data_IF_820112699581
#
_entry.id   IF_820112699581
#
_cell.length_a   1.000
_cell.length_b   1.000
_cell.length_c   1.000
_cell.angle_alpha   90.00
_cell.angle_beta   90.00
_cell.angle_gamma   90.00
#
_symmetry.space_group_name_H-M   'P 1'
#
loop_
_entity.id
_entity.type
_entity.pdbx_description
1 polymer ?
#
# COMPACT_ATOMS: atom_id res chain seq x y z
N UNK A 1 -8.52 35.06 72.08
CA UNK A 1 -8.84 34.64 71.25
C UNK A 1 -7.72 35.01 69.92
N UNK A 2 -7.60 33.78 69.24
CA UNK A 2 -6.76 33.94 67.62
C UNK A 2 -6.35 32.79 67.50
N UNK A 3 -7.60 32.07 67.04
CA UNK A 3 -7.17 30.18 66.29
C UNK A 3 -6.81 30.50 64.79
N UNK A 4 -6.65 31.37 65.13
CA UNK A 4 -6.94 31.90 63.13
C UNK A 4 -5.47 31.45 62.11
N UNK A 5 -4.41 31.18 62.78
CA UNK A 5 -2.94 31.39 62.32
C UNK A 5 -2.84 29.85 61.76
N UNK A 6 -3.33 28.84 62.07
CA UNK A 6 -3.40 27.75 61.26
C UNK A 6 -4.80 27.10 60.36
N UNK A 7 -5.79 28.23 60.77
CA UNK A 7 -6.33 28.02 59.36
C UNK A 7 -6.36 28.11 58.26
N UNK A 8 -5.44 29.42 57.90
CA UNK A 8 -5.10 30.08 57.14
C UNK A 8 -3.78 29.09 56.56
N UNK A 9 -2.89 28.55 57.06
CA UNK A 9 -1.71 27.92 56.81
C UNK A 9 -2.69 26.71 55.93
N UNK A 10 -3.54 26.03 56.60
CA UNK A 10 -4.19 24.80 55.88
C UNK A 10 -5.03 24.96 54.47
N UNK A 11 -5.90 26.66 54.56
CA UNK A 11 -6.05 26.59 53.13
C UNK A 11 -5.28 27.02 52.15
N UNK A 12 -4.42 27.67 52.33
CA UNK A 12 -3.09 27.74 51.64
C UNK A 12 -2.59 26.39 51.11
N UNK A 13 -2.52 25.55 52.29
CA UNK A 13 -2.43 24.31 51.57
C UNK A 13 -2.76 23.46 50.37
N UNK A 14 -4.30 23.67 51.14
CA UNK A 14 -5.45 22.78 50.33
C UNK A 14 -5.34 23.52 48.72
N UNK A 15 -5.43 24.81 49.07
CA UNK A 15 -5.27 25.43 47.39
C UNK A 15 -4.01 25.20 46.79
N UNK A 16 -3.21 25.20 47.14
CA UNK A 16 -1.44 25.00 46.55
C UNK A 16 -1.84 23.38 46.32
N UNK A 17 -2.59 22.57 46.51
CA UNK A 17 -3.15 21.32 46.31
C UNK A 17 -3.85 21.42 45.33
N UNK A 18 -5.00 21.65 45.41
CA UNK A 18 -5.97 21.78 44.10
C UNK A 18 -5.29 22.36 42.76
N UNK A 19 -4.74 23.53 43.10
CA UNK A 19 -3.83 24.00 41.85
C UNK A 19 -2.88 22.85 41.23
N UNK A 20 -2.27 22.35 42.27
CA UNK A 20 -1.03 21.27 41.46
C UNK A 20 -1.91 19.70 41.17
N UNK A 21 -3.16 20.20 41.60
CA UNK A 21 -4.00 18.94 40.34
C UNK A 21 -4.85 19.17 39.58
N UNK A 22 -4.66 20.60 39.52
CA UNK A 22 -5.70 20.74 38.59
C UNK A 22 -4.67 21.22 37.50
N UNK A 23 -3.16 21.91 37.87
CA UNK A 23 -2.25 22.04 37.04
C UNK A 23 -1.78 20.41 36.01
N UNK A 24 -1.97 19.51 37.07
CA UNK A 24 -1.54 18.09 36.62
C UNK A 24 -2.45 17.39 35.84
N UNK A 25 -4.13 17.55 35.69
CA UNK A 25 -5.11 17.36 35.05
C UNK A 25 -5.05 18.06 34.12
N UNK A 26 -4.31 19.22 33.75
CA UNK A 26 -3.96 20.22 32.53
C UNK A 26 -2.96 19.56 31.88
N UNK A 27 -2.02 19.19 32.12
CA UNK A 27 -0.83 18.75 31.71
C UNK A 27 -0.80 17.29 31.37
N UNK A 28 -1.94 16.80 31.77
CA UNK A 28 -2.39 15.52 30.92
C UNK A 28 -3.02 15.56 29.83
N UNK A 29 -2.37 17.08 29.21
CA UNK A 29 -3.11 17.05 27.93
C UNK A 29 -2.28 16.70 26.44
N UNK A 30 -2.16 15.84 25.99
CA UNK A 30 -1.47 15.29 24.80
C UNK A 30 -0.17 14.09 24.89
N UNK A 31 -0.16 13.29 26.08
CA UNK A 31 0.76 12.51 25.66
C UNK A 31 -0.05 11.53 24.04
N UNK A 32 0.26 12.04 23.13
CA UNK A 32 0.05 11.49 22.11
C UNK A 32 0.64 9.90 22.00
N UNK A 33 -0.14 8.99 21.67
CA UNK A 33 0.15 7.91 21.73
C UNK A 33 1.00 7.45 20.31
N UNK A 34 1.25 8.25 19.42
CA UNK A 34 1.87 8.20 18.59
C UNK A 34 2.66 9.59 17.96
N UNK A 35 3.71 9.07 17.78
CA UNK A 35 5.24 10.32 17.15
C UNK A 35 5.34 10.85 15.96
N UNK A 36 5.36 11.50 14.89
CA UNK A 36 6.24 11.55 13.56
C UNK A 36 6.99 11.31 13.49
N UNK A 37 8.00 10.53 12.32
CA UNK A 37 9.06 10.14 12.06
C UNK A 37 9.76 11.50 11.59
N UNK A 38 10.96 11.86 11.93
CA UNK A 38 11.66 12.44 11.23
C UNK A 38 12.28 12.96 9.51
N UNK A 39 11.93 11.38 9.48
CA UNK A 39 12.07 10.94 7.49
C UNK A 39 11.34 9.64 7.83
N UNK A 40 11.14 9.63 6.41
CA UNK A 40 10.78 8.34 5.81
C UNK A 40 11.54 7.13 5.58
N UNK A 41 12.67 8.22 5.01
CA UNK A 41 13.77 6.90 4.22
C UNK A 41 15.09 6.99 5.17
N UNK A 42 15.60 6.10 5.67
CA UNK A 42 16.85 6.20 5.93
C UNK A 42 18.22 6.89 5.03
N UNK A 43 19.12 7.26 5.70
CA UNK A 43 20.42 7.56 4.70
C UNK A 43 20.96 6.97 3.59
N UNK A 44 21.05 6.22 3.44
CA UNK A 44 21.28 5.19 2.53
C UNK A 44 20.02 4.87 1.35
N UNK A 45 19.01 4.99 1.80
CA UNK A 45 17.70 4.81 0.98
C UNK A 45 17.73 5.99 0.30
N UNK A 46 17.39 6.98 0.94
CA UNK A 46 17.72 8.47 0.13
C UNK A 46 18.73 9.04 -0.73
N UNK A 47 20.02 8.40 -0.62
CA UNK A 47 21.10 8.21 -1.40
C UNK A 47 20.47 7.87 -2.68
N UNK A 48 20.26 6.40 -2.48
CA UNK A 48 20.02 5.66 -3.59
C UNK A 48 18.26 6.13 -4.45
N UNK A 49 17.55 6.59 -3.50
CA UNK A 49 16.61 7.31 -4.32
C UNK A 49 16.67 8.61 -5.15
N UNK A 50 17.67 9.28 -4.81
CA UNK A 50 18.44 10.42 -5.47
C UNK A 50 19.07 9.96 -7.14
N UNK A 51 19.91 8.55 -6.89
CA UNK A 51 20.87 8.01 -8.34
C UNK A 51 19.31 6.97 -8.79
N UNK A 52 18.37 6.62 -8.52
CA UNK A 52 17.36 6.04 -8.99
C UNK A 52 16.23 7.12 -9.53
N UNK A 53 16.18 8.18 -9.12
CA UNK A 53 15.28 9.16 -9.96
C UNK A 53 15.68 9.84 -11.06
N UNK A 54 17.42 9.73 -10.77
CA UNK A 54 18.20 10.45 -12.12
C UNK A 54 18.45 9.52 -13.27
N UNK A 55 18.10 8.06 -12.87
CA UNK A 55 18.61 6.66 -13.83
C UNK A 55 17.27 6.74 -15.05
N UNK A 56 16.11 7.04 -13.72
CA UNK A 56 14.29 6.37 -14.31
C UNK A 56 14.06 7.51 -15.15
N UNK A 57 14.72 8.83 -14.69
CA UNK A 57 14.20 10.50 -15.19
C UNK A 57 12.89 10.33 -15.27
N UNK A 58 12.16 11.08 -16.95
CA UNK A 58 10.30 10.65 -17.10
C UNK A 58 9.78 9.58 -17.56
N UNK A 59 10.67 8.27 -17.33
CA UNK A 59 10.23 7.11 -18.02
C UNK A 59 9.66 6.20 -17.24
N UNK A 60 9.47 6.79 -15.70
CA UNK A 60 8.94 5.97 -14.89
C UNK A 60 8.48 6.86 -13.88
N UNK A 61 7.11 6.83 -12.93
CA UNK A 61 6.87 7.37 -11.15
C UNK A 61 7.89 6.38 -10.63
N UNK A 62 8.60 7.03 -9.41
CA UNK A 62 9.11 6.06 -8.43
C UNK A 62 8.36 6.56 -6.74
N UNK A 63 7.67 5.53 -6.20
CA UNK A 63 7.26 5.53 -5.06
C UNK A 63 8.64 4.65 -3.94
N UNK A 64 8.46 5.04 -2.82
CA UNK A 64 9.25 4.20 -1.78
C UNK A 64 8.28 4.13 -0.81
N UNK A 65 8.58 3.02 0.08
CA UNK A 65 7.98 2.61 0.97
C UNK A 65 6.77 1.97 1.26
N UNK A 66 6.52 1.31 -0.30
CA UNK A 66 5.08 0.85 -0.53
C UNK A 66 4.93 -0.47 -0.04
N UNK A 67 3.69 -0.75 0.95
CA UNK A 67 3.32 -1.94 1.25
C UNK A 67 3.35 -3.22 0.31
N UNK A 68 3.80 -4.12 0.56
CA UNK A 68 3.74 -5.33 -0.22
C UNK A 68 2.43 -5.81 -0.25
N UNK A 69 0.99 -5.45 0.77
CA UNK A 69 -0.13 -5.62 0.39
C UNK A 69 -0.61 -4.32 -0.46
N UNK A 70 -0.14 -4.01 -1.18
CA UNK A 70 -0.81 -3.02 -2.03
C UNK A 70 0.18 -3.45 -3.66
N UNK A 71 0.64 -4.11 -3.55
CA UNK A 71 1.18 -4.65 -4.74
C UNK A 71 1.04 -6.35 -5.20
N UNK A 72 0.66 -6.89 -4.02
CA UNK A 72 0.31 -8.16 -4.11
C UNK A 72 -1.13 -8.56 -3.09
N UNK A 73 -2.22 -9.68 -3.34
CA UNK A 73 -2.95 -10.18 -3.23
C UNK A 73 -2.68 -11.30 -2.81
N UNK A 74 -3.93 -12.31 -2.06
CA UNK A 74 -3.58 -13.86 -2.08
C UNK A 74 -4.58 -14.22 -3.44
N UNK A 75 -3.82 -15.44 -3.90
CA UNK A 75 -4.14 -16.06 -5.12
C UNK A 75 -6.12 -15.70 -4.84
N UNK A 76 -7.55 -15.79 -6.16
CA UNK A 76 -8.46 -15.57 -6.00
C UNK A 76 -9.34 -16.84 -5.41
N UNK A 77 -8.56 -18.07 -5.15
CA UNK A 77 -8.86 -19.49 -4.85
C UNK A 77 -8.75 -19.41 -3.31
N UNK A 78 -7.96 -18.59 -2.50
CA UNK A 78 -8.04 -18.56 -1.39
C UNK A 78 -9.38 -18.09 -0.49
N UNK A 79 -9.60 -18.45 0.65
CA UNK A 79 -10.80 -18.10 1.10
C UNK A 79 -10.48 -18.21 2.09
N UNK A 80 -11.39 -17.35 3.49
CA UNK A 80 -11.99 -17.20 4.81
C UNK A 80 -10.08 -17.27 5.83
N UNK A 81 -9.76 -18.04 6.59
CA UNK A 81 -8.86 -18.07 7.43
C UNK A 81 -7.60 -18.52 6.19
N UNK A 82 -7.41 -19.12 5.23
CA UNK A 82 -6.23 -19.67 4.61
C UNK A 82 -5.99 -18.01 4.00
N UNK A 83 -6.93 -17.16 3.14
CA UNK A 83 -6.56 -16.08 2.44
C UNK A 83 -6.04 -15.21 3.95
N UNK A 84 -6.59 -14.78 4.89
CA UNK A 84 -6.06 -14.25 6.14
C UNK A 84 -4.85 -14.49 6.41
N UNK A 85 -4.37 -15.75 6.52
CA UNK A 85 -3.25 -16.21 6.97
C UNK A 85 -2.27 -15.81 5.74
N UNK A 86 -2.20 -15.40 4.40
CA UNK A 86 -1.65 -15.49 3.38
C UNK A 86 -1.54 -13.52 3.35
N UNK A 87 -2.58 -13.10 3.72
CA UNK A 87 -2.92 -11.74 3.36
C UNK A 87 -2.02 -11.23 5.09
N UNK A 88 -1.97 -11.64 6.07
CA UNK A 88 -1.16 -11.43 7.36
C UNK A 88 0.12 -11.38 7.26
N UNK A 89 1.42 -11.73 6.09
CA UNK A 89 2.37 -12.52 5.71
C UNK A 89 2.73 -10.78 4.90
N UNK A 90 1.97 -10.56 4.17
CA UNK A 90 2.47 -9.42 3.20
C UNK A 90 1.76 -7.94 3.96
N UNK A 91 0.74 -7.99 4.68
CA UNK A 91 0.31 -6.29 5.35
C UNK A 91 1.28 -5.84 6.03
N UNK A 92 2.11 -6.46 6.89
CA UNK A 92 3.01 -5.75 7.48
C UNK A 92 4.28 -5.06 6.79
N UNK A 93 4.63 -5.63 5.18
CA UNK A 93 5.86 -5.78 4.92
C UNK A 93 5.86 -4.66 3.84
N UNK A 94 6.73 -3.72 3.75
CA UNK A 94 7.39 -2.98 2.45
C UNK A 94 8.39 -3.28 2.18
N UNK A 95 8.31 -2.93 0.75
CA UNK A 95 9.70 -2.42 -0.35
C UNK A 95 9.81 -1.18 -0.48
N UNK A 96 11.44 -1.05 -0.56
CA UNK A 96 11.95 0.07 -0.50
C UNK A 96 11.47 0.94 -1.12
N UNK A 97 11.54 0.58 -3.19
CA UNK A 97 10.96 1.34 -4.40
C UNK A 97 10.27 0.48 -5.15
N UNK A 98 9.11 1.48 -5.76
CA UNK A 98 8.37 0.63 -7.05
C UNK A 98 8.45 1.41 -8.18
N UNK A 99 8.83 0.93 -9.06
CA UNK A 99 8.48 1.74 -10.14
C UNK A 99 7.32 1.65 -11.12
N UNK A 100 6.60 2.73 -11.53
CA UNK A 100 5.50 2.21 -12.16
C UNK A 100 5.56 3.34 -13.36
N UNK A 101 4.30 2.88 -14.26
CA UNK A 101 4.17 3.33 -15.81
C UNK A 101 3.66 5.20 -14.97
N UNK A 102 4.18 5.84 -16.13
CA UNK A 102 3.77 7.46 -15.47
C UNK A 102 2.67 7.69 -16.08
N UNK A 103 1.52 6.81 -17.17
CA UNK A 103 0.51 7.64 -17.36
C UNK A 103 -0.72 6.46 -16.96
N UNK A 104 -0.66 5.49 -16.10
CA UNK A 104 -1.65 4.75 -15.48
C UNK A 104 -1.48 4.17 -14.15
N UNK A 105 0.24 4.33 -13.68
CA UNK A 105 0.74 3.95 -12.44
C UNK A 105 0.75 2.38 -12.44
N UNK A 106 0.60 1.62 -13.41
CA UNK A 106 1.06 0.49 -13.81
C UNK A 106 2.13 0.23 -13.37
N UNK A 107 2.40 -0.78 -12.29
CA UNK A 107 3.50 -1.47 -11.67
C UNK A 107 4.55 -2.61 -12.76
N UNK A 108 5.58 -2.03 -12.89
CA UNK A 108 6.74 -2.30 -13.85
C UNK A 108 7.48 -3.03 -13.11
N UNK A 109 8.11 -2.82 -11.68
CA UNK A 109 8.90 -3.53 -10.79
C UNK A 109 9.26 -2.92 -9.46
N UNK A 110 9.89 -3.86 -8.91
CA UNK A 110 9.83 -3.48 -7.44
C UNK A 110 11.28 -3.75 -6.94
N UNK A 111 11.73 -2.43 -6.87
CA UNK A 111 13.35 -2.43 -6.10
C UNK A 111 13.70 -2.47 -4.85
N UNK A 112 14.24 -3.69 -4.76
CA UNK A 112 14.69 -3.79 -2.92
C UNK A 112 16.33 -3.29 -2.94
N UNK A 113 16.67 -2.47 -1.40
CA UNK A 113 18.08 -2.42 -1.34
C UNK A 113 18.90 -3.01 -0.53
N UNK A 114 19.63 -4.02 -0.77
CA UNK A 114 20.53 -4.57 0.12
C UNK A 114 21.88 -4.41 0.62
N UNK A 115 21.82 -4.24 1.85
CA UNK A 115 23.29 -3.77 3.11
C UNK A 115 24.16 -4.94 3.17
N UNK A 116 24.70 -4.57 3.18
CA UNK A 116 25.91 -5.57 2.63
C UNK A 116 26.19 -6.74 3.90
N UNK A 117 25.41 -6.05 5.42
CA UNK A 117 25.48 -7.16 6.50
C UNK A 117 24.27 -8.25 6.20
N UNK A 118 24.11 -8.70 5.46
CA UNK A 118 22.97 -9.86 5.28
C UNK A 118 23.31 -11.35 5.58
N UNK A 119 24.07 -11.10 7.10
CA UNK A 119 23.80 -12.64 8.07
C UNK A 119 22.65 -13.10 8.80
N UNK A 120 21.72 -12.23 8.77
CA UNK A 120 20.88 -12.26 10.11
C UNK A 120 19.67 -13.31 9.12
N UNK A 121 19.07 -14.39 9.69
CA UNK A 121 18.56 -15.16 9.48
C UNK A 121 17.20 -14.86 9.05
N UNK A 122 16.11 -13.71 9.99
CA UNK A 122 15.42 -13.11 9.92
C UNK A 122 14.86 -12.39 8.10
N UNK A 123 16.14 -12.00 8.46
CA UNK A 123 16.12 -10.72 6.43
C UNK A 123 16.44 -12.17 5.33
N UNK A 124 16.91 -13.62 5.47
CA UNK A 124 17.06 -14.33 4.47
C UNK A 124 15.50 -15.05 4.38
N UNK A 125 14.87 -15.44 5.53
CA UNK A 125 13.20 -15.23 5.13
C UNK A 125 12.83 -14.88 4.82
N UNK A 126 12.52 -13.63 4.97
CA UNK A 126 12.03 -12.57 4.53
C UNK A 126 12.53 -12.02 2.80
N UNK A 127 13.60 -11.96 2.50
CA UNK A 127 14.05 -11.63 1.51
C UNK A 127 13.53 -12.98 0.10
N UNK A 128 13.83 -14.51 0.91
CA UNK A 128 13.25 -15.30 0.18
C UNK A 128 11.73 -15.11 0.05
N UNK A 129 11.02 -14.77 0.58
CA UNK A 129 9.51 -14.67 0.82
C UNK A 129 9.18 -14.00 -0.43
N UNK A 130 9.58 -12.66 -0.52
CA UNK A 130 9.49 -11.64 -1.19
C UNK A 130 9.70 -11.74 -2.35
N UNK A 131 11.11 -12.41 -2.89
CA UNK A 131 10.78 -13.10 -4.35
C UNK A 131 10.53 -14.50 -4.56
N UNK A 132 9.78 -15.31 -3.70
CA UNK A 132 8.42 -16.00 -3.92
C UNK A 132 7.69 -15.81 -4.37
N UNK A 133 6.91 -14.16 -3.42
CA UNK A 133 5.77 -13.68 -3.66
C UNK A 133 5.70 -13.09 -4.87
N UNK A 134 6.72 -12.27 -5.74
CA UNK A 134 7.21 -11.41 -6.51
C UNK A 134 6.74 -12.27 -7.71
N UNK A 135 7.75 -13.45 -7.85
CA UNK A 135 7.30 -14.34 -9.43
C UNK A 135 6.21 -15.32 -9.23
N UNK A 136 5.76 -15.70 -8.38
CA UNK A 136 4.12 -16.30 -8.31
C UNK A 136 3.42 -15.20 -8.80
N UNK A 137 3.96 -14.16 -8.69
CA UNK A 137 2.73 -13.08 -8.86
C UNK A 137 3.36 -12.50 -10.70
N UNK A 138 4.21 -12.93 -11.23
CA UNK A 138 4.84 -12.15 -12.09
C UNK A 138 5.26 -10.74 -12.31
N UNK A 139 5.15 -10.34 -10.91
CA UNK A 139 6.35 -8.98 -10.58
C UNK A 139 7.83 -9.08 -10.64
N UNK A 140 8.17 -8.53 -11.09
CA UNK A 140 9.73 -8.07 -11.45
C UNK A 140 10.38 -7.60 -10.50
N UNK A 141 11.17 -8.32 -9.04
CA UNK A 141 11.71 -7.90 -8.12
C UNK A 141 13.17 -7.83 -8.56
N UNK A 142 13.84 -6.76 -8.50
CA UNK A 142 15.40 -5.62 -8.41
C UNK A 142 15.98 -6.13 -7.13
N UNK A 143 17.39 -7.02 -6.92
CA UNK A 143 17.66 -6.63 -5.31
C UNK A 143 18.80 -5.54 -5.79
N UNK A 144 19.06 -4.89 -4.70
CA UNK A 144 20.38 -3.92 -5.19
C UNK A 144 21.45 -3.78 -4.73
N UNK A 145 22.38 -4.50 -4.60
CA UNK A 145 23.24 -4.37 -3.08
C UNK A 145 23.92 -2.54 -3.47
N UNK A 146 23.81 -2.26 -1.94
CA UNK A 146 24.11 -0.94 -1.67
C UNK A 146 25.65 -0.93 -0.98
N UNK A 147 25.87 -0.13 -2.55
CA UNK A 147 27.79 0.51 -3.07
C UNK A 147 28.03 2.09 -2.75
N UNK A 148 28.81 2.36 -2.33
CA UNK A 148 29.13 3.72 -2.12
C UNK A 148 29.07 4.35 -3.96
N UNK A 149 29.37 4.05 -4.58
CA UNK A 149 29.23 4.03 -5.58
C UNK A 149 28.21 3.50 -6.86
N UNK A 150 27.41 3.13 -7.02
CA UNK A 150 26.55 2.71 -7.85
C UNK A 150 27.22 3.49 -9.34
N UNK A 151 27.86 2.68 -10.55
CA UNK A 151 27.95 2.80 -12.05
C UNK A 151 27.05 3.49 -12.06
N UNK A 152 26.52 4.54 -12.20
CA UNK A 152 25.02 4.80 -13.08
C UNK A 152 24.61 3.62 -14.21
N UNK A 153 25.42 3.55 -15.11
CA UNK A 153 25.25 2.58 -16.20
C UNK A 153 24.76 1.19 -15.72
N UNK A 154 25.23 0.64 -14.46
CA UNK A 154 24.90 -1.05 -14.21
C UNK A 154 23.77 -0.46 -13.77
N UNK A 155 22.72 0.68 -13.17
CA UNK A 155 21.65 0.83 -12.43
C UNK A 155 20.65 0.85 -13.78
N UNK A 156 21.53 1.55 -15.09
CA UNK A 156 20.47 1.79 -16.53
C UNK A 156 20.34 0.78 -16.75
N UNK A 157 21.44 -0.24 -17.37
CA UNK A 157 21.34 -1.77 -17.69
C UNK A 157 20.37 -2.52 -16.94
N UNK A 158 20.45 -2.71 -15.39
CA UNK A 158 19.77 -3.37 -14.66
C UNK A 158 17.84 -3.22 -14.87
N UNK A 159 17.36 -1.79 -14.68
CA UNK A 159 16.44 -1.21 -15.30
C UNK A 159 15.84 -1.37 -16.37
N UNK A 160 16.66 -0.61 -17.76
CA UNK A 160 16.03 -0.81 -19.29
C UNK A 160 14.95 -2.30 -19.72
N UNK A 161 15.14 -3.21 -18.94
CA UNK A 161 14.13 -4.08 -19.17
C UNK A 161 13.20 -4.54 -19.28
N UNK A 162 12.50 -3.09 -18.21
CA UNK A 162 11.29 -2.82 -17.53
C UNK A 162 11.10 -1.46 -17.22
N UNK A 163 11.39 -0.22 -18.03
CA UNK A 163 11.33 0.86 -18.12
C UNK A 163 10.73 0.70 -19.66
N UNK A 164 11.42 0.24 -20.30
CA UNK A 164 10.58 -0.17 -21.74
C UNK A 164 9.51 -0.90 -22.08
N UNK A 165 9.78 -1.70 -21.06
CA UNK A 165 7.92 -2.62 -21.38
C UNK A 165 6.75 -2.18 -21.07
N UNK A 166 5.92 -1.47 -21.81
CA UNK A 166 4.52 -1.15 -22.14
C UNK A 166 3.97 -2.50 -21.40
N UNK A 167 3.17 -2.29 -20.68
CA UNK A 167 2.88 -3.55 -19.92
C UNK A 167 1.49 -3.47 -20.43
N UNK A 168 1.72 -4.46 -21.63
CA UNK A 168 0.87 -5.39 -22.05
C UNK A 168 0.51 -6.55 -20.86
N UNK A 169 0.37 -5.82 -19.86
CA UNK A 169 -0.72 -6.66 -18.67
C UNK A 169 -2.21 -6.42 -18.97
N UNK A 170 -2.65 -7.66 -19.32
CA UNK A 170 -4.36 -7.37 -19.61
C UNK A 170 -4.99 -7.06 -18.47
N UNK A 171 -5.01 -5.20 -18.70
CA UNK A 171 -6.07 -4.40 -17.60
C UNK A 171 -7.09 -5.36 -17.52
N UNK A 172 -7.64 -5.91 -16.58
CA UNK A 172 -8.76 -6.63 -16.39
C UNK A 172 -10.13 -6.37 -16.64
N UNK A 173 -10.92 -6.64 -17.85
CA UNK A 173 -11.57 -6.45 -18.65
C UNK A 173 -12.54 -4.84 -18.57
N UNK A 174 -12.18 -3.74 -18.32
CA UNK A 174 -12.86 -2.97 -17.95
C UNK A 174 -14.38 -2.91 -17.61
N UNK A 175 -14.64 -3.17 -16.56
CA UNK A 175 -16.48 -3.63 -16.39
C UNK A 175 -16.92 -2.41 -16.81
N UNK A 176 -17.86 -3.04 -17.53
CA UNK A 176 -18.48 -1.63 -18.92
C UNK A 176 -19.96 -1.11 -17.66
N UNK A 177 -19.89 0.01 -18.64
CA UNK A 177 -20.49 1.63 -17.68
C UNK A 177 -21.92 1.51 -18.06
N UNK A 178 -22.62 1.69 -17.36
CA UNK A 178 -24.33 1.36 -18.09
C UNK A 178 -24.47 2.57 -18.61
N UNK A 179 -24.62 2.51 -19.70
CA UNK A 179 -25.01 3.88 -20.76
C UNK A 179 -26.39 4.76 -20.64
N UNK A 180 -27.29 3.94 -19.72
CA UNK A 180 -28.14 5.21 -19.37
C UNK A 180 -28.33 5.87 -17.69
N UNK A 181 -26.71 5.85 -17.06
CA UNK A 181 -26.62 6.35 -15.76
C UNK A 181 -25.06 6.09 -15.40
N UNK A 182 -24.06 5.69 -16.22
CA UNK A 182 -22.79 5.59 -15.59
C UNK A 182 -22.43 4.73 -14.64
N UNK A 183 -23.24 4.28 -13.63
CA UNK A 183 -23.13 3.32 -12.88
C UNK A 183 -22.34 1.89 -13.45
N UNK A 184 -21.23 1.54 -12.13
CA UNK A 184 -20.74 0.16 -12.80
C UNK A 184 -21.86 -1.63 -13.88
N UNK A 185 -21.63 -2.23 -14.31
CA UNK A 185 -22.49 -2.90 -15.09
C UNK A 185 -22.08 -4.45 -14.22
N UNK A 186 -23.04 -5.19 -13.95
CA UNK A 186 -22.75 -6.64 -13.14
C UNK A 186 -23.73 -7.26 -14.15
N UNK A 187 -22.71 -8.82 -14.39
CA UNK A 187 -23.08 -9.63 -15.20
C UNK A 187 -24.08 -10.71 -14.21
N UNK A 188 -25.47 -11.12 -15.00
CA UNK A 188 -26.10 -11.83 -14.61
C UNK A 188 -26.88 -13.18 -15.56
N UNK A 189 -27.26 -13.85 -15.04
CA UNK A 189 -27.86 -15.01 -15.81
C UNK A 189 -29.15 -15.35 -15.65
N UNK A 190 -29.87 -14.92 -17.15
CA UNK A 190 -31.37 -14.93 -17.31
C UNK A 190 -31.86 -16.60 -16.66
N UNK A 191 -33.01 -16.52 -15.86
CA UNK A 191 -33.11 -17.64 -15.11
C UNK A 191 -34.57 -17.98 -15.71
N UNK A 192 -35.47 -17.52 -16.47
CA UNK A 192 -36.93 -18.05 -16.89
C UNK A 192 -36.70 -17.37 -18.32
N UNK A 193 -38.00 -17.53 -19.45
CA UNK A 193 -38.17 -17.16 -20.76
C UNK A 193 -36.94 -17.94 -21.52
N UNK A 194 -37.32 -17.43 -22.71
CA UNK A 194 -36.71 -17.64 -24.18
C UNK A 194 -34.43 -17.35 -24.33
N UNK A 195 -34.52 -16.37 -23.43
CA UNK A 195 -33.37 -16.25 -23.21
C UNK A 195 -32.42 -17.19 -21.60
N UNK A 196 -33.25 -17.79 -21.19
CA UNK A 196 -32.99 -18.46 -19.66
C UNK A 196 -31.21 -19.50 -20.16
N UNK A 197 -30.62 -19.34 -19.27
CA UNK A 197 -29.15 -19.92 -18.90
C UNK A 197 -28.04 -18.53 -19.47
N UNK A 198 -28.91 -17.41 -20.15
CA UNK A 198 -27.67 -16.58 -21.13
C UNK A 198 -27.55 -15.62 -19.80
N UNK A 199 -25.95 -15.20 -20.15
CA UNK A 199 -25.24 -13.98 -19.22
C UNK A 199 -25.74 -12.43 -20.08
N UNK A 200 -26.11 -11.90 -19.67
CA UNK A 200 -25.93 -10.35 -19.82
C UNK A 200 -25.73 -8.97 -18.70
N UNK A 201 -25.24 -8.19 -19.44
CA UNK A 201 -24.77 -6.97 -17.98
C UNK A 201 -26.44 -6.06 -17.74
N UNK A 202 -26.12 -6.20 -16.18
CA UNK A 202 -27.38 -5.49 -15.58
C UNK A 202 -26.62 -4.29 -14.78
N UNK A 203 -27.30 -2.83 -15.10
CA UNK A 203 -27.07 -1.95 -14.25
C UNK A 203 -26.52 -2.08 -12.54
N UNK A 204 -26.00 -1.92 -12.05
CA UNK A 204 -24.90 -2.22 -10.61
C UNK A 204 -26.66 -1.23 -9.77
N UNK A 205 -27.40 -0.54 -9.92
CA UNK A 205 -28.10 0.42 -9.06
C UNK A 205 -29.86 0.08 -9.05
N UNK A 206 -29.72 -1.23 -10.10
CA UNK A 206 -30.77 -1.64 -9.87
C UNK A 206 -31.85 -1.84 -8.41
N UNK A 207 -33.16 -1.49 -7.95
CA UNK A 207 -33.72 -1.29 -9.18
C UNK A 207 -34.10 0.15 -9.73
N UNK A 208 -33.50 1.00 -9.29
CA UNK A 208 -33.52 2.69 -9.81
C UNK A 208 -32.59 2.82 -11.05
N UNK A 209 -32.24 1.57 -11.61
CA UNK A 209 -31.57 1.72 -13.08
C UNK A 209 -32.04 0.50 -13.57
N UNK A 210 -32.48 0.27 -14.42
CA UNK A 210 -33.47 -1.04 -14.96
C UNK A 210 -32.53 -1.19 -16.20
N UNK A 211 -31.65 -0.48 -16.85
CA UNK A 211 -30.69 -0.70 -17.90
C UNK A 211 -30.18 -2.50 -17.45
N UNK A 212 -30.38 -2.91 -19.34
CA UNK A 212 -29.14 -4.02 -19.28
C UNK A 212 -29.15 -4.24 -20.97
N UNK A 213 -27.63 -4.69 -21.01
CA UNK A 213 -27.16 -4.72 -22.43
C UNK A 213 -26.78 -6.34 -22.26
N UNK A 214 -26.79 -6.41 -23.28
CA UNK A 214 -26.44 -8.55 -24.12
C UNK A 214 -25.02 -8.30 -23.74
N UNK A 215 -24.24 -9.48 -23.50
CA UNK A 215 -22.81 -9.71 -23.06
C UNK A 215 -22.42 -10.29 -24.70
N UNK A 216 -21.57 -9.57 -25.80
CA UNK A 216 -20.97 -9.71 -26.25
C UNK A 216 -20.15 -10.92 -26.55
N UNK A 217 -19.99 -11.79 -27.06
CA UNK A 217 -19.30 -13.18 -27.12
C UNK A 217 -17.88 -12.76 -27.85
N UNK A 218 -17.77 -12.06 -28.74
CA UNK A 218 -17.31 -12.05 -29.41
C UNK A 218 -15.50 -11.98 -29.28
N UNK A 219 -15.23 -11.94 -27.70
CA UNK A 219 -14.65 -10.97 -26.99
C UNK A 219 -13.80 -12.18 -26.01
N UNK A 220 -13.80 -13.79 -26.65
CA UNK A 220 -13.23 -15.31 -25.88
C UNK A 220 -12.30 -15.66 -26.55
#
# INVERSE_FOLDING_TARGET
>A
MTLYPLAGGLALLLFCLLLALLWRRASRRRNATYRRLPALFSPGERAFLAVLREVVGERALVFGKVRVADLLTPRSGLKGQRWWRAFNRISAKHVDFVLCNRDDCAVLCVVELNDASHQRRDRRERDAFLAEACAGAGLPLLQVTARARYARADLEALLAPHLDSRHDTPVAPAIPRCTACAAPMVQRVARRGSHAGRAFWACSRFPACRHIEPIDRSQE
#
